data_IF_048264520491
#
_entry.id   IF_048264520491
#
_cell.length_a   1.000
_cell.length_b   1.000
_cell.length_c   1.000
_cell.angle_alpha   90.00
_cell.angle_beta   90.00
_cell.angle_gamma   90.00
#
_symmetry.space_group_name_H-M   'P 1'
#
loop_
_entity.id
_entity.type
_entity.pdbx_description
1 polymer ?
#
# COMPACT_ATOMS: atom_id res chain seq x y z
N UNK A 1 31.62 -1.53 50.55
CA UNK A 1 30.36 -2.32 49.58
C UNK A 1 30.15 -2.16 48.13
N UNK A 2 30.19 -1.62 47.35
CA UNK A 2 29.39 -0.83 45.82
C UNK A 2 27.87 -1.68 45.81
N UNK A 3 27.18 -0.60 45.74
CA UNK A 3 26.00 -0.72 45.66
C UNK A 3 26.01 -0.85 43.85
N UNK A 4 25.62 -2.76 43.39
CA UNK A 4 25.38 -2.83 41.82
C UNK A 4 24.02 -2.10 41.74
N UNK A 5 24.07 -1.56 40.53
CA UNK A 5 23.36 -0.56 39.64
C UNK A 5 22.20 -1.70 38.59
N UNK A 6 21.21 -1.74 38.62
CA UNK A 6 20.57 -2.72 37.72
C UNK A 6 20.43 -2.63 36.90
N UNK A 7 21.04 -3.29 35.72
CA UNK A 7 20.71 -3.10 34.22
C UNK A 7 20.05 -2.53 33.61
N UNK A 8 19.64 -0.94 33.47
CA UNK A 8 18.25 -0.48 32.57
C UNK A 8 18.50 -1.42 31.41
N UNK A 9 17.43 -2.12 31.04
CA UNK A 9 16.92 -3.19 29.84
C UNK A 9 17.17 -2.05 28.48
N UNK A 10 17.36 -2.29 27.27
CA UNK A 10 17.31 -1.72 26.60
C UNK A 10 15.80 -1.27 26.28
N UNK A 11 15.32 -0.24 26.58
CA UNK A 11 14.03 0.27 26.06
C UNK A 11 14.02 0.45 24.62
N UNK A 12 12.85 -0.16 24.19
CA UNK A 12 12.64 -0.31 22.35
C UNK A 12 12.89 0.87 21.92
N UNK A 13 13.93 1.48 21.00
CA UNK A 13 13.99 2.94 20.45
C UNK A 13 12.72 3.36 19.86
N UNK A 14 12.37 2.21 18.90
CA UNK A 14 10.86 2.59 18.41
C UNK A 14 9.90 3.32 18.94
N UNK A 15 10.00 2.71 20.30
CA UNK A 15 8.49 3.69 20.92
C UNK A 15 9.03 4.34 21.61
N UNK A 16 10.33 4.61 21.97
CA UNK A 16 10.61 6.39 22.67
C UNK A 16 10.91 7.32 21.39
N UNK A 17 10.95 6.65 20.40
CA UNK A 17 10.79 7.80 19.35
C UNK A 17 9.09 7.95 18.78
N UNK A 18 8.44 6.89 18.78
CA UNK A 18 7.06 7.21 18.80
C UNK A 18 6.59 8.14 19.61
N UNK A 19 6.89 8.18 20.65
CA UNK A 19 6.33 8.80 21.75
C UNK A 19 6.65 10.78 22.07
N UNK A 20 8.36 10.34 21.70
CA UNK A 20 8.94 11.39 21.54
C UNK A 20 9.11 12.47 20.03
N UNK A 21 8.74 12.01 19.07
CA UNK A 21 8.79 12.44 18.23
C UNK A 21 7.41 12.55 17.23
N UNK A 22 6.23 11.46 17.46
CA UNK A 22 5.37 11.68 16.66
C UNK A 22 4.01 11.93 18.00
N UNK A 23 3.72 13.25 17.94
CA UNK A 23 1.98 13.62 18.47
C UNK A 23 1.17 12.25 18.46
N UNK A 24 0.79 10.93 19.54
CA UNK A 24 0.27 9.97 19.39
C UNK A 24 -1.65 10.42 18.83
N UNK A 25 -1.34 11.94 18.97
CA UNK A 25 -2.79 12.48 18.19
C UNK A 25 -2.77 12.08 17.00
N UNK A 26 -1.79 12.66 16.30
CA UNK A 26 -1.79 12.26 14.90
C UNK A 26 -2.03 10.86 14.16
N UNK A 27 -1.53 10.01 15.04
CA UNK A 27 -1.66 8.58 14.28
C UNK A 27 -2.96 8.30 14.58
N UNK A 28 -3.69 8.59 15.66
CA UNK A 28 -5.16 7.93 15.85
C UNK A 28 -5.83 9.13 14.74
N UNK A 29 -5.58 9.48 14.48
CA UNK A 29 -6.19 11.20 13.36
C UNK A 29 -6.04 10.72 12.40
N UNK A 30 -5.21 9.97 11.87
CA UNK A 30 -4.46 9.05 10.65
C UNK A 30 -5.65 7.90 10.69
N UNK A 31 -5.58 7.38 11.37
CA UNK A 31 -6.68 5.70 11.28
C UNK A 31 -8.15 6.67 11.26
N UNK A 32 -8.75 7.13 11.70
CA UNK A 32 -9.43 8.07 11.80
C UNK A 32 -9.61 8.70 10.42
N UNK A 33 -8.98 9.27 10.01
CA UNK A 33 -8.78 9.48 8.04
C UNK A 33 -8.97 8.42 7.07
N UNK A 34 -7.92 7.60 7.10
CA UNK A 34 -8.18 6.51 6.72
C UNK A 34 -9.64 5.63 6.73
N UNK A 35 -10.09 5.32 8.08
CA UNK A 35 -11.66 4.95 8.04
C UNK A 35 -12.43 5.46 7.18
N UNK A 36 -12.43 7.16 7.24
CA UNK A 36 -13.52 8.07 7.06
C UNK A 36 -12.97 8.17 5.19
N UNK A 37 -11.99 8.03 4.91
CA UNK A 37 -11.69 7.53 3.41
C UNK A 37 -12.65 6.24 2.97
N UNK A 38 -12.51 5.68 3.54
CA UNK A 38 -13.21 4.25 3.50
C UNK A 38 -14.37 4.51 3.28
N UNK A 39 -15.04 4.72 4.31
CA UNK A 39 -16.10 4.96 4.27
C UNK A 39 -16.59 6.04 3.24
N UNK A 40 -16.22 7.06 2.63
CA UNK A 40 -16.38 8.09 1.47
C UNK A 40 -16.59 6.93 0.28
N UNK A 41 -14.83 6.19 0.07
CA UNK A 41 -15.43 6.07 -1.29
C UNK A 41 -16.27 4.49 -1.37
N UNK A 42 -16.62 4.00 -0.50
CA UNK A 42 -18.38 3.05 -0.17
C UNK A 42 -18.77 3.39 -0.76
N UNK A 43 -19.51 4.90 -0.21
CA UNK A 43 -20.77 5.69 -0.79
C UNK A 43 -20.76 6.20 -2.22
N UNK A 44 -19.25 6.29 -2.67
CA UNK A 44 -19.35 6.80 -4.21
C UNK A 44 -19.40 5.50 -4.95
N UNK A 45 -18.71 4.63 -4.69
CA UNK A 45 -19.06 3.49 -4.97
C UNK A 45 -20.42 2.35 -5.52
N UNK A 46 -20.91 3.01 -4.36
CA UNK A 46 -22.27 2.63 -4.43
C UNK A 46 -22.49 1.07 -4.38
N UNK A 47 -21.13 0.52 -3.26
CA UNK A 47 -21.70 -0.83 -2.64
C UNK A 47 -22.88 -1.25 -1.64
N UNK A 48 -23.29 -2.61 -2.05
CA UNK A 48 -24.79 -2.93 -1.93
C UNK A 48 -24.55 -2.72 -0.34
N UNK A 49 -25.71 -1.77 0.38
CA UNK A 49 -25.95 -1.42 1.70
C UNK A 49 -25.23 -0.22 2.21
N UNK A 50 -24.59 0.43 1.33
CA UNK A 50 -24.16 1.45 2.06
C UNK A 50 -24.30 2.79 0.91
N UNK A 51 -25.33 3.21 1.68
CA UNK A 51 -25.94 4.21 0.53
C UNK A 51 -26.84 5.26 1.56
N UNK A 52 -26.66 6.61 1.32
CA UNK A 52 -27.58 7.54 2.49
C UNK A 52 -28.99 7.50 2.21
N UNK A 53 -29.98 7.11 3.10
CA UNK A 53 -31.26 6.99 2.88
C UNK A 53 -32.24 7.98 2.16
N UNK A 54 -32.73 8.25 1.49
CA UNK A 54 -33.13 9.44 0.52
C UNK A 54 -34.19 10.07 1.52
N UNK A 55 -34.79 9.94 2.24
CA UNK A 55 -35.52 10.25 3.81
C UNK A 55 -34.50 10.87 4.29
N UNK A 56 -32.96 10.78 4.42
CA UNK A 56 -32.16 11.16 5.44
C UNK A 56 -32.15 13.17 5.06
N UNK A 57 -32.67 13.82 5.99
CA UNK A 57 -32.56 15.30 6.35
C UNK A 57 -30.89 15.87 5.50
N UNK A 58 -31.03 16.63 4.41
CA UNK A 58 -29.75 17.13 3.96
C UNK A 58 -29.42 16.68 2.71
N UNK A 59 -28.54 15.36 3.03
CA UNK A 59 -27.60 14.53 2.72
C UNK A 59 -28.56 13.35 1.66
N UNK A 60 -30.10 13.50 1.91
CA UNK A 60 -30.78 12.34 1.39
C UNK A 60 -30.68 12.47 -0.31
N UNK A 61 -30.55 11.66 -1.17
CA UNK A 61 -31.06 11.15 -2.21
C UNK A 61 -29.62 12.28 -3.43
N UNK A 62 -29.57 11.42 -4.63
CA UNK A 62 -28.43 12.38 -5.52
C UNK A 62 -29.20 13.31 -6.34
N UNK A 63 -28.61 14.41 -6.16
CA UNK A 63 -26.86 14.46 -6.39
C UNK A 63 -26.36 14.61 -4.69
N UNK A 64 -26.93 15.18 -3.59
CA UNK A 64 -26.34 15.75 -2.51
C UNK A 64 -26.13 14.73 -2.02
N UNK A 65 -26.17 13.21 -1.80
CA UNK A 65 -25.58 11.98 -1.32
C UNK A 65 -24.02 12.06 -1.93
N UNK A 66 -23.90 12.27 -3.07
CA UNK A 66 -22.52 12.42 -3.77
C UNK A 66 -21.73 13.24 -3.65
N UNK A 67 -21.89 14.82 -3.77
CA UNK A 67 -21.15 16.07 -2.85
C UNK A 67 -20.98 15.14 -1.53
N UNK A 68 -21.91 15.23 -0.81
CA UNK A 68 -21.25 14.68 0.55
C UNK A 68 -20.13 13.78 0.56
N UNK A 69 -20.10 12.84 0.23
CA UNK A 69 -19.34 12.06 0.21
C UNK A 69 -17.66 11.98 -0.36
N UNK A 70 -18.11 12.96 -1.35
CA UNK A 70 -16.77 13.80 -2.47
C UNK A 70 -16.28 14.56 -1.09
N UNK A 71 -16.72 15.42 -1.01
CA UNK A 71 -16.53 16.63 0.50
C UNK A 71 -15.88 15.92 1.33
N UNK A 72 -16.42 14.90 2.04
CA UNK A 72 -15.57 13.69 3.11
C UNK A 72 -14.75 13.18 3.23
N UNK A 73 -14.49 12.76 1.26
CA UNK A 73 -13.03 11.93 1.02
C UNK A 73 -12.39 13.52 0.85
N UNK A 74 -12.38 14.66 0.34
CA UNK A 74 -11.45 15.16 -0.56
C UNK A 74 -10.71 15.93 1.45
N UNK A 75 -11.45 15.75 2.28
CA UNK A 75 -11.65 15.90 3.89
C UNK A 75 -10.23 15.64 4.30
N UNK A 76 -10.79 14.13 4.34
CA UNK A 76 -10.24 12.75 5.07
C UNK A 76 -8.80 12.68 3.96
N UNK A 77 -9.07 13.00 2.93
CA UNK A 77 -7.50 12.98 2.17
C UNK A 77 -6.42 14.22 2.63
N UNK A 78 -6.94 15.15 2.86
CA UNK A 78 -6.23 16.55 3.27
C UNK A 78 -5.77 16.12 4.50
N UNK A 79 -6.73 15.53 5.66
CA UNK A 79 -5.77 15.10 6.83
C UNK A 79 -5.30 14.36 7.00
N UNK A 80 -5.39 12.87 5.96
CA UNK A 80 -4.26 11.66 5.96
C UNK A 80 -3.01 12.55 5.44
N UNK A 81 -2.75 13.38 4.72
CA UNK A 81 -1.68 14.03 4.16
C UNK A 81 -0.96 15.24 5.15
N UNK A 82 -1.68 15.90 5.85
CA UNK A 82 -1.26 16.48 7.43
C UNK A 82 -0.31 15.36 8.27
N UNK A 83 -1.31 14.40 8.80
CA UNK A 83 -0.76 13.26 9.39
C UNK A 83 0.65 12.49 8.78
N UNK A 84 0.63 12.30 7.24
CA UNK A 84 1.70 11.41 6.60
C UNK A 84 2.72 12.49 6.52
N UNK A 85 2.84 13.54 6.11
CA UNK A 85 3.55 14.65 6.13
C UNK A 85 5.23 14.54 6.90
N UNK A 86 4.97 14.76 7.74
CA UNK A 86 5.71 14.62 8.95
C UNK A 86 6.98 13.45 8.52
N UNK A 87 5.98 11.66 8.39
CA UNK A 87 6.89 10.78 8.19
C UNK A 87 7.45 11.08 7.41
N UNK A 88 7.54 11.85 6.03
CA UNK A 88 8.59 11.80 4.59
C UNK A 88 8.89 12.77 4.59
N UNK A 89 8.84 13.65 5.28
CA UNK A 89 9.59 14.77 5.76
C UNK A 89 11.43 14.74 5.97
N UNK A 90 11.47 13.58 7.42
CA UNK A 90 12.94 12.94 7.39
C UNK A 90 13.54 12.06 6.26
N UNK A 91 12.25 11.03 5.54
CA UNK A 91 13.16 9.93 4.46
C UNK A 91 13.46 10.93 3.48
N UNK A 92 12.71 11.76 2.78
CA UNK A 92 13.39 12.83 2.18
C UNK A 92 15.02 12.94 1.50
N UNK A 93 15.68 13.31 2.97
CA UNK A 93 16.72 12.90 2.99
C UNK A 93 17.68 11.74 2.62
N UNK A 94 16.98 10.79 3.09
CA UNK A 94 17.49 9.61 3.30
C UNK A 94 17.52 9.04 1.84
N UNK A 95 16.58 9.50 0.86
CA UNK A 95 16.39 8.94 -0.38
C UNK A 95 17.41 9.33 -1.06
N UNK A 96 18.38 10.41 -0.70
CA UNK A 96 19.33 10.99 -1.12
C UNK A 96 20.73 10.70 -1.10
N UNK A 97 20.74 9.73 -0.14
CA UNK A 97 21.54 8.99 0.42
C UNK A 97 22.22 7.47 -0.30
N UNK A 98 20.88 7.51 -1.01
CA UNK A 98 20.45 6.24 -1.64
C UNK A 98 21.38 6.06 -2.88
N UNK A 99 22.47 5.51 -3.23
CA UNK A 99 23.44 5.19 -4.49
C UNK A 99 22.11 4.85 -5.26
N UNK A 100 21.44 5.50 -5.87
CA UNK A 100 20.86 5.08 -7.14
C UNK A 100 21.76 4.37 -8.18
N UNK A 101 21.40 3.46 -8.55
CA UNK A 101 21.80 2.48 -10.09
C UNK A 101 21.74 3.42 -11.40
N UNK A 102 23.07 3.79 -11.89
CA UNK A 102 22.89 4.85 -12.93
C UNK A 102 21.84 4.27 -14.43
N UNK A 103 21.39 5.12 -15.10
CA UNK A 103 20.79 4.44 -16.33
C UNK A 103 21.64 3.53 -16.83
N UNK A 104 23.02 3.31 -17.35
CA UNK A 104 23.59 1.84 -17.80
C UNK A 104 23.25 0.76 -16.96
N UNK A 105 23.60 1.10 -15.50
CA UNK A 105 23.26 -0.24 -14.54
C UNK A 105 21.68 -0.91 -14.48
N UNK A 106 21.26 0.75 -14.83
CA UNK A 106 19.37 0.17 -14.87
C UNK A 106 19.50 -0.51 -16.50
N UNK A 107 19.64 -0.25 -16.87
CA UNK A 107 19.75 -1.12 -18.47
C UNK A 107 19.86 -2.73 -18.52
N UNK A 108 20.99 -2.80 -17.93
CA UNK A 108 22.09 -4.12 -18.13
C UNK A 108 21.41 -4.90 -16.76
N UNK A 109 20.97 -4.36 -16.02
CA UNK A 109 20.11 -5.35 -15.11
C UNK A 109 19.04 -5.85 -15.91
N UNK A 110 18.00 -5.06 -15.83
CA UNK A 110 16.84 -4.82 -16.42
C UNK A 110 16.79 -5.94 -17.81
N UNK A 111 17.82 -5.71 -18.64
CA UNK A 111 18.22 -6.80 -20.16
C UNK A 111 18.25 -8.25 -19.59
N UNK A 112 19.21 -7.87 -18.69
CA UNK A 112 19.70 -9.71 -18.15
C UNK A 112 18.16 -10.15 -17.82
N UNK A 113 17.23 -9.42 -16.95
CA UNK A 113 16.09 -9.98 -15.96
C UNK A 113 15.11 -10.58 -17.36
N UNK A 114 15.12 -9.80 -18.42
CA UNK A 114 14.18 -9.48 -19.46
C UNK A 114 14.70 -11.35 -20.26
N UNK A 115 15.98 -11.58 -20.77
CA UNK A 115 16.35 -12.16 -21.15
C UNK A 115 16.31 -13.82 -20.19
N UNK A 116 15.78 -13.67 -18.63
CA UNK A 116 15.83 -14.27 -18.27
C UNK A 116 14.62 -14.89 -18.09
N UNK A 117 13.72 -14.25 -18.06
CA UNK A 117 11.99 -14.33 -18.50
C UNK A 117 11.98 -14.66 -19.57
N UNK A 118 12.18 -14.47 -20.36
CA UNK A 118 12.44 -14.85 -22.53
C UNK A 118 12.67 -16.44 -22.54
N UNK A 119 14.32 -16.65 -21.40
CA UNK A 119 14.09 -18.13 -21.89
C UNK A 119 13.73 -19.05 -20.68
N UNK A 120 13.18 -18.39 -19.60
CA UNK A 120 12.18 -19.15 -18.50
C UNK A 120 11.15 -19.85 -19.61
N UNK A 121 10.28 -18.48 -19.68
CA UNK A 121 8.63 -18.93 -20.82
C UNK A 121 8.96 -19.57 -21.95
N UNK A 122 10.46 -19.45 -22.81
CA UNK A 122 10.38 -20.60 -23.97
C UNK A 122 10.64 -22.13 -23.10
N UNK A 123 11.51 -22.44 -22.31
CA UNK A 123 11.15 -23.40 -21.89
C UNK A 123 9.78 -23.91 -21.26
N UNK A 124 9.25 -23.29 -20.37
CA UNK A 124 7.76 -24.11 -19.96
C UNK A 124 6.94 -24.25 -21.42
N UNK A 125 7.04 -22.76 -22.14
CA UNK A 125 6.56 -23.29 -23.25
C UNK A 125 6.67 -24.93 -24.20
N UNK A 126 8.36 -25.15 -24.40
CA UNK A 126 8.27 -26.25 -25.04
C UNK A 126 7.89 -27.75 -24.09
N UNK A 127 8.09 -27.51 -22.94
CA UNK A 127 7.71 -28.56 -21.58
C UNK A 127 6.22 -29.17 -22.36
N UNK A 128 5.07 -28.06 -22.22
CA UNK A 128 4.19 -27.55 -22.44
C UNK A 128 3.74 -28.30 -23.95
N UNK A 129 4.43 -27.64 -24.81
CA UNK A 129 4.17 -28.48 -26.14
C UNK A 129 4.22 -29.90 -26.50
N UNK A 130 5.48 -29.89 -25.75
CA UNK A 130 5.96 -31.68 -25.48
C UNK A 130 5.09 -32.19 -24.72
N UNK A 131 4.08 -32.02 -24.13
CA UNK A 131 3.34 -32.88 -22.93
C UNK A 131 1.97 -32.75 -23.62
N UNK A 132 1.55 -31.59 -24.80
CA UNK A 132 0.16 -31.78 -25.07
C UNK A 132 0.36 -32.65 -26.38
N UNK A 133 1.43 -33.43 -27.18
CA UNK A 133 1.96 -34.01 -28.18
C UNK A 133 2.05 -35.56 -27.72
N UNK A 134 2.46 -36.04 -26.24
CA UNK A 134 2.46 -36.84 -25.90
C UNK A 134 0.95 -37.06 -25.50
N UNK A 135 0.04 -36.46 -25.17
CA UNK A 135 -0.84 -36.88 -24.60
C UNK A 135 -2.43 -36.92 -25.69
N UNK A 136 -1.87 -35.96 -27.12
CA UNK A 136 -2.36 -36.38 -28.17
C UNK A 136 -1.90 -37.69 -28.77
N UNK A 137 -0.88 -38.08 -28.80
CA UNK A 137 -0.13 -39.66 -29.05
C UNK A 137 -1.02 -40.63 -28.27
N UNK A 138 -0.95 -40.54 -27.18
CA UNK A 138 -1.62 -41.19 -25.89
C UNK A 138 -3.34 -41.61 -26.35
N UNK A 139 -4.09 -40.52 -26.38
CA UNK A 139 -5.21 -40.48 -26.96
C UNK A 139 -5.47 -41.04 -28.08
N UNK A 140 -4.71 -40.95 -29.43
CA UNK A 140 -5.12 -41.75 -30.43
C UNK A 140 -4.76 -43.26 -31.01
N UNK A 141 -3.89 -43.47 -29.48
CA UNK A 141 -3.65 -45.32 -29.77
C UNK A 141 -4.81 -46.21 -28.68
N UNK A 142 -5.15 -45.30 -27.89
CA UNK A 142 -6.47 -45.86 -26.90
C UNK A 142 -7.85 -46.24 -27.84
#
# INVERSE_FOLDING_TARGET
MAIKKKEQQPKNKLVEILKTEYKGESLILGILATITAAIAVMIIGNVQGLHIPADFPVLGGSPNDMIFAWTVLIIALLGLALVIYPFFLPAFPEFRKISWAGFRDFADNAVRVIIFVLVFTLFVAAVDAITLRILELIEVVL
#
